data_IF_834402982583
#
_entry.id   IF_834402982583
#
_cell.length_a   1.000
_cell.length_b   1.000
_cell.length_c   1.000
_cell.angle_alpha   90.00
_cell.angle_beta   90.00
_cell.angle_gamma   90.00
#
_symmetry.space_group_name_H-M   'P 1'
#
loop_
_entity.id
_entity.type
_entity.pdbx_description
1 polymer ?
#
# COMPACT_ATOMS: atom_id res chain seq x y z
N UNK A 1 4.01 14.15 -4.49
CA UNK A 1 3.58 12.40 -4.49
C UNK A 1 4.61 11.33 -3.52
N UNK A 2 5.83 11.49 -4.61
CA UNK A 2 6.90 10.63 -3.83
C UNK A 2 7.44 10.46 -2.79
N UNK A 3 7.36 11.81 -2.03
CA UNK A 3 7.55 11.81 -0.52
C UNK A 3 6.58 12.11 0.09
N UNK A 4 5.12 11.91 -0.34
CA UNK A 4 4.07 11.96 0.71
C UNK A 4 3.79 9.99 0.51
N UNK A 5 3.96 9.25 -0.46
CA UNK A 5 4.07 8.00 -0.24
C UNK A 5 5.10 7.32 0.53
N UNK A 6 6.35 7.80 0.59
CA UNK A 6 7.08 7.19 1.17
C UNK A 6 6.76 7.60 2.50
N UNK A 7 6.72 8.83 3.45
CA UNK A 7 5.83 9.07 4.49
C UNK A 7 4.84 8.09 5.22
N UNK A 8 3.60 7.48 4.02
CA UNK A 8 2.69 6.96 4.41
C UNK A 8 3.24 5.56 4.53
N UNK A 9 4.20 4.91 3.55
CA UNK A 9 4.79 3.66 3.72
C UNK A 9 5.26 3.58 5.08
N UNK A 10 5.90 4.49 5.82
CA UNK A 10 6.34 4.41 7.20
C UNK A 10 5.32 4.15 8.27
N UNK A 11 4.55 5.39 7.87
CA UNK A 11 3.00 5.82 8.96
C UNK A 11 2.39 4.06 8.74
N UNK A 12 2.12 3.51 7.54
CA UNK A 12 2.07 2.11 7.66
C UNK A 12 2.73 1.23 8.59
N UNK A 13 4.03 0.97 8.18
CA UNK A 13 4.85 0.54 8.98
C UNK A 13 5.35 0.28 10.45
N UNK A 14 4.67 1.74 10.34
CA UNK A 14 4.19 2.09 12.38
C UNK A 14 2.69 1.52 13.05
N UNK A 15 2.01 1.31 11.97
CA UNK A 15 0.42 0.28 12.29
C UNK A 15 -0.56 1.41 12.12
N UNK A 16 -0.28 2.73 11.97
CA UNK A 16 -1.39 3.36 11.66
C UNK A 16 -1.59 3.41 9.90
N UNK A 17 -2.41 2.33 9.63
CA UNK A 17 -2.89 1.75 8.01
C UNK A 17 -3.93 2.90 8.22
N UNK A 18 -4.62 3.46 8.67
CA UNK A 18 -5.69 4.82 8.73
C UNK A 18 -5.07 5.66 7.80
N UNK A 19 -4.20 5.96 8.36
CA UNK A 19 -3.46 7.78 8.07
C UNK A 19 -2.40 7.59 6.98
N UNK A 20 -2.23 6.59 6.56
CA UNK A 20 -1.63 5.80 4.96
C UNK A 20 -2.39 5.55 4.03
N UNK A 21 -3.30 4.78 4.77
CA UNK A 21 -4.95 4.91 3.37
C UNK A 21 -5.70 6.33 3.00
N UNK A 22 -5.42 7.56 3.71
CA UNK A 22 -5.92 9.35 3.27
C UNK A 22 -4.86 8.85 2.25
N UNK A 23 -3.40 8.93 2.25
CA UNK A 23 -2.11 9.16 1.60
C UNK A 23 -2.63 8.23 0.20
N UNK A 24 -2.93 7.43 0.06
CA UNK A 24 -3.30 6.33 -0.90
C UNK A 24 -4.26 6.70 -1.83
N UNK A 25 -5.44 7.05 -1.02
CA UNK A 25 -6.75 7.47 -1.59
C UNK A 25 -6.73 9.20 -2.60
N UNK A 26 -5.61 10.05 -2.07
CA UNK A 26 -5.14 11.16 -2.74
C UNK A 26 -4.52 10.84 -4.10
N UNK A 27 -3.74 9.71 -4.07
CA UNK A 27 -3.06 9.69 -5.40
C UNK A 27 -3.28 8.37 -5.93
N UNK A 28 -4.78 7.53 -6.26
CA UNK A 28 -5.12 6.94 -6.86
C UNK A 28 -5.15 7.10 -8.28
N UNK A 29 -5.02 5.63 -9.45
CA UNK A 29 -4.32 5.69 -10.20
C UNK A 29 -2.70 6.32 -10.69
N UNK A 30 -1.93 6.11 -9.52
CA UNK A 30 -0.44 5.84 -9.34
C UNK A 30 -0.58 4.35 -9.16
N UNK A 31 0.76 3.57 -10.06
CA UNK A 31 0.84 2.52 -9.69
C UNK A 31 1.47 1.87 -7.96
N UNK A 32 2.24 2.67 -7.72
CA UNK A 32 2.53 2.50 -6.46
C UNK A 32 1.76 2.88 -5.25
N UNK A 33 0.87 4.27 -5.48
CA UNK A 33 -0.26 4.63 -4.47
C UNK A 33 -1.53 3.31 -4.54
N UNK A 34 -1.69 3.14 -5.57
CA UNK A 34 -2.50 1.51 -5.52
C UNK A 34 -2.20 0.61 -4.77
N UNK A 35 -0.92 0.08 -4.91
CA UNK A 35 -0.18 -1.00 -4.39
C UNK A 35 -0.60 -0.47 -2.87
N UNK A 36 0.00 0.72 -2.52
CA UNK A 36 -0.32 1.31 -1.03
C UNK A 36 -1.20 1.19 -0.58
N UNK A 37 -2.57 1.11 -1.20
CA UNK A 37 -4.12 1.09 -1.03
C UNK A 37 -4.41 -0.34 -0.93
N UNK A 38 -3.61 -1.13 -1.95
CA UNK A 38 -3.95 -2.74 -1.25
C UNK A 38 -3.84 -3.01 -0.65
N UNK A 39 -2.42 -2.67 0.13
CA UNK A 39 -1.68 -3.47 1.39
C UNK A 39 -2.46 -2.67 2.38
N UNK A 40 -2.80 -1.44 2.48
CA UNK A 40 -3.44 -0.98 3.51
C UNK A 40 -5.20 -1.71 4.14
N UNK A 41 -5.28 -1.59 2.90
CA UNK A 41 -7.00 -2.63 3.00
C UNK A 41 -6.71 -4.15 3.86
N UNK A 42 -5.32 -4.19 3.22
CA UNK A 42 -5.07 -5.99 3.71
C UNK A 42 -4.87 -5.70 5.42
N UNK A 43 -4.32 -4.45 5.76
CA UNK A 43 -3.99 -4.50 7.07
C UNK A 43 -5.50 -4.11 8.07
N UNK A 44 -6.00 -3.44 7.18
CA UNK A 44 -7.38 -3.11 7.61
C UNK A 44 -8.73 -4.93 8.05
N UNK A 45 -7.81 -5.75 7.00
CA UNK A 45 -8.90 -6.88 7.30
C UNK A 45 -9.89 -6.94 5.82
N UNK A 46 -9.94 -5.85 5.01
CA UNK A 46 -10.84 -5.83 4.08
C UNK A 46 -10.42 -6.58 2.74
N UNK A 47 -10.42 -8.00 2.51
CA UNK A 47 -9.23 -8.74 1.86
C UNK A 47 -9.84 -8.69 0.52
N UNK A 48 -11.69 -8.43 0.37
CA UNK A 48 -11.97 -7.93 -1.01
C UNK A 48 -11.33 -6.95 -1.76
N UNK A 49 -11.86 -5.64 -0.75
CA UNK A 49 -10.85 -4.68 -1.34
C UNK A 49 -9.26 -4.39 -1.57
N UNK A 50 -8.49 -5.15 -0.73
CA UNK A 50 -7.47 -5.59 -1.20
C UNK A 50 -6.85 -6.19 -2.42
N UNK A 51 -7.87 -7.29 -2.68
CA UNK A 51 -7.99 -7.86 -4.04
C UNK A 51 -8.17 -6.90 -5.17
N UNK A 52 -9.24 -6.70 -4.77
CA UNK A 52 -9.51 -5.24 -5.84
C UNK A 52 -8.61 -4.13 -6.41
N UNK A 53 -8.02 -3.42 -5.46
CA UNK A 53 -7.24 -2.73 -5.41
C UNK A 53 -5.31 -3.15 -5.93
N UNK A 54 -5.04 -4.83 -5.35
CA UNK A 54 -4.33 -5.53 -6.27
C UNK A 54 -4.54 -5.50 -7.69
N UNK A 55 -5.35 -5.63 -8.07
CA UNK A 55 -6.05 -5.94 -9.49
C UNK A 55 -5.70 -4.73 -10.32
N UNK A 56 -5.74 -3.23 -9.67
CA UNK A 56 -5.61 -1.63 -10.27
C UNK A 56 -3.76 -2.04 -10.64
N UNK A 57 -2.96 -2.42 -9.87
CA UNK A 57 -1.93 -2.12 -10.39
C UNK A 57 -1.50 -3.61 -10.95
N UNK A 58 -1.82 -4.37 -11.08
CA UNK A 58 -1.48 -5.53 -11.56
C UNK A 58 -0.42 -6.55 -11.01
N UNK A 59 -1.48 -6.49 -9.63
CA UNK A 59 -0.65 -7.65 -9.03
C UNK A 59 -1.76 -8.35 -7.98
N UNK A 60 -1.36 -9.52 -7.37
CA UNK A 60 -2.20 -10.17 -6.94
C UNK A 60 -1.98 -10.20 -5.38
N UNK A 61 -2.57 -10.64 -4.41
CA UNK A 61 -2.80 -10.74 -3.07
C UNK A 61 -2.12 -12.00 -2.72
N UNK A 62 -0.79 -11.62 -2.24
CA UNK A 62 0.74 -13.37 -1.85
C UNK A 62 0.48 -12.90 -0.15
N UNK A 63 -0.60 -14.28 -0.13
CA UNK A 63 -0.82 -14.80 1.30
C UNK A 63 0.07 -14.89 2.08
N UNK A 64 1.43 -15.60 1.61
CA UNK A 64 2.97 -15.72 2.10
C UNK A 64 3.74 -14.85 2.57
N UNK A 65 3.40 -13.76 1.77
CA UNK A 65 4.09 -12.64 2.30
C UNK A 65 3.71 -11.41 3.35
N UNK A 66 3.98 -10.99 4.29
CA UNK A 66 3.59 -10.12 5.05
C UNK A 66 2.85 -8.86 4.45
N UNK A 67 2.65 -7.92 5.14
CA UNK A 67 2.07 -6.25 4.76
C UNK A 67 3.29 -5.74 4.99
N UNK A 68 4.18 -5.60 6.08
CA UNK A 68 5.55 -5.04 6.60
C UNK A 68 6.14 -5.60 5.20
N UNK A 69 6.64 -6.75 5.08
CA UNK A 69 7.44 -7.10 3.48
C UNK A 69 6.77 -6.33 2.14
N UNK A 70 5.46 -6.13 2.15
CA UNK A 70 5.07 -5.62 0.92
C UNK A 70 5.32 -4.11 0.94
N UNK A 71 5.15 -3.41 2.32
CA UNK A 71 5.18 -1.57 2.63
C UNK A 71 6.69 -1.83 2.03
N UNK A 72 7.50 -2.35 2.50
CA UNK A 72 9.45 -2.26 2.28
C UNK A 72 9.48 -2.80 0.93
N UNK A 73 8.79 -3.49 -0.08
CA UNK A 73 9.43 -3.20 -1.37
C UNK A 73 8.78 -2.20 -1.90
N UNK A 74 7.48 -1.59 -1.44
CA UNK A 74 7.09 -0.29 -2.37
C UNK A 74 7.86 1.06 -1.18
N UNK A 75 8.73 0.97 -0.37
CA UNK A 75 9.35 1.82 -0.10
C UNK A 75 10.64 1.83 -0.91
N UNK A 76 11.55 0.48 -1.61
CA UNK A 76 12.50 0.56 -1.93
C UNK A 76 12.00 0.86 -3.72
N UNK A 77 10.82 1.00 -3.71
CA UNK A 77 10.69 1.52 -5.33
C UNK A 77 10.31 2.86 -5.15
N UNK A 78 9.83 3.33 -4.04
CA UNK A 78 10.05 4.64 -4.02
C UNK A 78 11.51 5.39 -3.52
N UNK A 79 12.67 4.89 -3.41
CA UNK A 79 13.64 5.34 -3.36
C UNK A 79 14.94 5.35 -4.38
N UNK A 80 14.58 4.67 -5.46
CA UNK A 80 15.04 4.28 -6.83
C UNK A 80 14.44 5.67 -7.64
#
# INVERSE_FOLDING_TARGET
MKQALLAAVHTALGGDWQAAHLVAQEHEGEPLANWLHAVVHRMEGDLDNASYWYGRCGRTLRKQVSTEAELKEIEAALSQ
#
